data_IF_955092127057
#
_entry.id   IF_955092127057
#
_cell.length_a   1.000
_cell.length_b   1.000
_cell.length_c   1.000
_cell.angle_alpha   90.00
_cell.angle_beta   90.00
_cell.angle_gamma   90.00
#
_symmetry.space_group_name_H-M   'P 1'
#
loop_
_entity.id
_entity.type
_entity.pdbx_description
1 polymer ?
#
# COMPACT_ATOMS: atom_id res chain seq x y z
N UNK A 1 2.20 8.65 -9.46
CA UNK A 1 1.87 8.23 -8.73
C UNK A 1 0.94 7.50 -8.02
N UNK A 2 1.03 6.93 -6.93
CA UNK A 2 -0.36 6.37 -6.28
C UNK A 2 -0.84 6.02 -4.79
N UNK A 3 -2.11 6.00 -3.95
CA UNK A 3 -1.72 5.70 -3.37
C UNK A 3 -3.05 4.62 -2.90
N UNK A 4 -4.02 4.21 -1.97
CA UNK A 4 -4.70 3.46 -1.66
C UNK A 4 -6.20 3.68 -2.55
N UNK A 5 -6.54 4.44 -2.21
CA UNK A 5 -8.03 4.89 -2.63
C UNK A 5 -7.95 6.19 -3.56
N UNK A 6 -6.71 6.58 -3.93
CA UNK A 6 -6.71 8.00 -5.29
C UNK A 6 -6.66 9.12 -4.10
N UNK A 7 -7.48 9.67 -3.30
CA UNK A 7 -7.62 11.04 -2.51
C UNK A 7 -6.35 11.70 -2.65
N UNK A 8 -5.23 10.80 -1.74
CA UNK A 8 -3.82 11.87 -1.55
C UNK A 8 -3.22 12.15 -2.81
N UNK A 9 -3.36 11.51 -3.69
CA UNK A 9 -2.61 11.53 -4.90
C UNK A 9 -3.52 13.32 -5.63
N UNK A 10 -4.86 12.98 -5.70
CA UNK A 10 -5.53 14.75 -6.86
C UNK A 10 -5.05 15.61 -5.63
N UNK A 11 -4.65 15.77 -4.66
CA UNK A 11 -4.32 16.72 -3.27
C UNK A 11 -2.95 16.78 -4.36
N UNK A 12 -2.21 15.76 -4.42
CA UNK A 12 -0.44 16.15 -4.28
C UNK A 12 -0.16 16.36 -6.51
N UNK A 13 -0.79 15.83 -6.78
CA UNK A 13 -1.16 16.62 -8.32
C UNK A 13 -1.23 17.78 -8.44
N UNK A 14 -2.11 17.80 -8.06
CA UNK A 14 -2.37 19.54 -8.12
C UNK A 14 -2.14 20.85 -7.63
N UNK A 15 -0.77 20.31 -6.33
CA UNK A 15 0.11 20.84 -5.60
C UNK A 15 1.64 20.90 -6.57
N UNK A 16 1.63 19.40 -7.03
CA UNK A 16 3.00 19.41 -7.90
C UNK A 16 2.85 20.35 -8.93
N UNK A 17 1.45 20.59 -9.43
CA UNK A 17 1.35 21.30 -11.34
C UNK A 17 1.31 22.75 -10.73
N UNK A 18 0.86 22.88 -9.37
CA UNK A 18 0.88 24.13 -9.17
C UNK A 18 2.46 24.99 -8.50
N UNK A 19 3.02 24.19 -8.30
CA UNK A 19 4.02 24.65 -8.55
C UNK A 19 5.21 24.37 -9.26
N UNK A 20 5.16 23.70 -10.70
CA UNK A 20 5.16 23.82 -11.67
C UNK A 20 6.78 22.50 -11.43
N UNK A 21 7.16 21.79 -10.19
CA UNK A 21 8.26 20.61 -10.03
C UNK A 21 8.31 19.98 -11.54
N UNK A 22 7.44 19.30 -11.74
CA UNK A 22 6.80 18.56 -12.85
C UNK A 22 6.48 18.81 -14.38
N UNK A 23 7.01 18.43 -15.53
CA UNK A 23 6.05 18.93 -16.80
C UNK A 23 5.15 17.88 -16.62
N UNK A 24 5.45 16.82 -16.24
CA UNK A 24 4.18 15.31 -16.84
C UNK A 24 3.82 14.84 -15.26
N UNK A 25 2.73 15.43 -14.64
CA UNK A 25 2.33 14.59 -13.39
C UNK A 25 1.32 13.94 -13.66
N UNK A 26 1.52 12.17 -13.55
CA UNK A 26 0.67 11.06 -13.42
C UNK A 26 -0.02 10.43 -12.65
N UNK A 27 -0.95 9.80 -12.16
CA UNK A 27 -1.23 9.91 -11.00
C UNK A 27 -2.55 7.90 -11.55
N UNK A 28 -2.50 7.14 -10.71
CA UNK A 28 -3.20 6.02 -10.53
C UNK A 28 -4.83 6.51 -10.72
N UNK A 29 -5.80 6.72 -11.84
CA UNK A 29 -6.81 6.91 -11.46
C UNK A 29 -7.90 5.45 -10.62
N UNK A 30 -8.45 6.07 -9.12
CA UNK A 30 -8.94 5.42 -8.00
C UNK A 30 -7.83 4.68 -7.19
N UNK A 31 -6.91 4.93 -7.40
CA UNK A 31 -5.76 4.33 -6.31
C UNK A 31 -5.48 2.67 -6.83
N UNK A 32 -4.56 2.32 -5.75
CA UNK A 32 -4.37 0.65 -6.06
C UNK A 32 -5.43 -0.46 -6.07
N UNK A 33 -6.73 0.38 -5.15
CA UNK A 33 -7.64 -0.95 -4.78
C UNK A 33 -8.71 -0.85 -6.15
N UNK A 34 -8.76 0.13 -7.09
CA UNK A 34 -9.32 -0.18 -8.03
C UNK A 34 -8.42 -1.00 -9.01
N UNK A 35 -7.35 -0.29 -9.48
CA UNK A 35 -6.25 -1.53 -9.74
C UNK A 35 -6.12 -2.68 -10.06
N UNK A 36 -6.46 -3.37 -8.71
CA UNK A 36 -6.62 -4.52 -8.05
C UNK A 36 -8.16 -5.34 -8.56
N UNK A 37 -8.66 -4.61 -8.58
CA UNK A 37 -10.17 -4.91 -9.13
C UNK A 37 -10.21 -4.91 -10.61
N UNK A 38 -9.57 -3.89 -11.62
CA UNK A 38 -9.13 -4.13 -12.94
C UNK A 38 -8.42 -5.46 -12.99
N UNK A 39 -7.19 -5.59 -12.31
CA UNK A 39 -5.85 -6.13 -13.19
C UNK A 39 -5.62 -7.20 -11.94
N UNK A 40 -6.52 -8.42 -11.98
CA UNK A 40 -6.08 -9.18 -10.93
C UNK A 40 -4.66 -10.11 -10.84
N UNK A 41 -4.18 -10.41 -11.95
CA UNK A 41 -2.64 -10.99 -12.41
C UNK A 41 -1.93 -9.65 -12.83
N UNK A 42 -2.16 -8.31 -11.98
CA UNK A 42 -1.27 -7.08 -11.96
C UNK A 42 0.16 -7.55 -11.69
N UNK A 43 1.01 -6.61 -11.44
CA UNK A 43 2.28 -6.24 -10.96
C UNK A 43 2.21 -6.08 -9.24
N UNK A 44 0.70 -5.90 -9.15
CA UNK A 44 1.02 -5.54 -7.45
C UNK A 44 1.30 -6.74 -6.57
N UNK A 45 2.02 -6.50 -5.56
CA UNK A 45 2.88 -7.53 -4.87
C UNK A 45 2.85 -7.18 -3.12
N UNK A 46 2.32 -8.31 -2.36
CA UNK A 46 1.74 -8.21 -0.94
C UNK A 46 0.13 -7.97 -0.80
N UNK A 47 -0.13 -7.27 0.30
CA UNK A 47 -1.29 -6.78 1.14
C UNK A 47 -1.78 -5.51 0.92
N UNK A 48 -2.71 -4.86 0.42
CA UNK A 48 -3.29 -3.46 0.17
C UNK A 48 -3.43 -2.96 1.79
N UNK A 49 -2.87 -1.98 2.18
CA UNK A 49 -2.91 -1.54 3.32
C UNK A 49 -4.56 -0.42 3.30
N UNK A 50 -5.43 -0.50 4.29
CA UNK A 50 -6.47 -0.43 4.65
C UNK A 50 -7.00 0.26 6.07
N UNK A 51 -7.26 1.55 6.17
CA UNK A 51 -7.28 2.29 7.40
C UNK A 51 -8.77 2.11 7.91
N UNK A 52 -9.19 0.38 8.39
CA UNK A 52 -10.08 0.27 9.08
C UNK A 52 -9.67 -0.93 9.62
N UNK A 53 -10.95 -1.96 10.17
CA UNK A 53 -10.33 -2.83 11.41
C UNK A 53 -9.68 -4.56 10.52
N UNK A 54 -10.24 -4.09 9.48
CA UNK A 54 -9.07 -4.89 8.18
C UNK A 54 -7.78 -5.18 8.05
N UNK A 55 -7.01 -3.92 8.57
CA UNK A 55 -5.89 -3.55 8.65
C UNK A 55 -5.04 -3.66 7.29
N UNK A 56 -5.47 -4.73 6.22
CA UNK A 56 -5.03 -5.21 4.85
C UNK A 56 -6.07 -5.77 3.64
N UNK A 57 -6.30 -6.01 3.22
CA UNK A 57 -6.87 -6.92 1.70
C UNK A 57 -5.95 -7.12 1.55
N UNK A 58 -5.82 -8.85 1.27
CA UNK A 58 -5.24 -9.43 0.58
C UNK A 58 -5.66 -9.74 -1.15
N UNK A 59 -4.73 -9.94 -2.33
CA UNK A 59 -5.07 -9.72 -3.27
C UNK A 59 -4.22 -10.82 -4.24
N UNK A 60 -2.89 -11.46 -3.63
CA UNK A 60 -2.36 -12.38 -3.68
C UNK A 60 -1.99 -13.00 -2.77
N UNK A 61 -0.63 -13.83 -2.43
CA UNK A 61 -0.07 -14.79 -2.16
C UNK A 61 1.49 -14.40 -1.83
N UNK A 62 1.78 -12.97 -2.09
CA UNK A 62 3.21 -12.78 -2.11
C UNK A 62 3.54 -12.17 -0.97
N UNK A 63 4.52 -12.42 -0.06
CA UNK A 63 4.70 -12.07 1.30
C UNK A 63 5.97 -10.94 1.14
N UNK A 64 6.15 -10.05 0.54
CA UNK A 64 6.90 -9.23 0.74
C UNK A 64 7.65 -8.59 1.94
N UNK A 65 6.94 -8.77 3.41
CA UNK A 65 7.78 -8.43 4.75
C UNK A 65 8.18 -9.31 5.28
N UNK A 66 8.69 -9.26 6.20
CA UNK A 66 9.40 -9.75 7.19
C UNK A 66 9.51 -9.39 8.84
N UNK A 67 9.64 -10.22 9.77
CA UNK A 67 9.37 -9.99 11.20
C UNK A 67 10.53 -9.07 11.18
N UNK A 68 10.30 -8.44 12.36
CA UNK A 68 11.30 -7.30 12.83
C UNK A 68 12.23 -7.77 13.67
N UNK A 69 11.98 -8.87 14.33
CA UNK A 69 12.91 -9.68 15.38
C UNK A 69 13.53 -11.10 15.33
N UNK A 70 12.76 -11.71 14.18
CA UNK A 70 13.33 -13.05 13.75
C UNK A 70 13.47 -13.17 12.29
N UNK A 71 12.94 -12.16 11.45
CA UNK A 71 13.58 -12.17 9.85
C UNK A 71 12.37 -12.96 9.01
N UNK A 72 11.52 -13.69 9.90
CA UNK A 72 10.70 -14.75 9.11
C UNK A 72 9.73 -14.05 7.74
N UNK A 73 9.56 -14.35 6.93
CA UNK A 73 8.60 -14.17 6.67
C UNK A 73 6.77 -13.80 6.78
N UNK A 74 6.75 -12.54 7.12
CA UNK A 74 5.73 -12.24 7.99
C UNK A 74 4.73 -11.23 7.42
N UNK A 75 3.35 -11.03 6.84
CA UNK A 75 2.59 -10.05 6.57
C UNK A 75 1.45 -9.99 7.03
N UNK A 76 1.51 -10.44 8.66
CA UNK A 76 0.04 -10.02 9.04
C UNK A 76 -0.13 -8.81 9.96
N UNK A 77 -0.71 -8.43 9.94
CA UNK A 77 -0.88 -6.62 11.03
C UNK A 77 -0.98 -7.27 12.31
N UNK A 78 -0.66 -7.52 12.98
CA UNK A 78 -1.30 -7.79 14.62
C UNK A 78 -0.49 -6.51 15.39
N UNK A 79 -1.56 -5.60 16.59
CA UNK A 79 -1.06 -5.17 17.30
C UNK A 79 0.16 -5.59 17.85
N UNK A 80 1.23 -5.05 18.76
CA UNK A 80 2.21 -5.30 19.18
C UNK A 80 1.40 -6.09 20.55
N UNK A 81 1.88 -7.32 21.18
CA UNK A 81 1.43 -7.78 22.22
C UNK A 81 2.88 -8.56 22.15
N UNK A 82 3.19 -8.53 23.70
CA UNK A 82 4.36 -9.58 24.32
C UNK A 82 3.93 -10.74 24.44
N UNK A 83 4.47 -12.04 23.36
CA UNK A 83 5.62 -12.24 23.05
C UNK A 83 5.28 -13.05 21.42
N UNK A 84 4.43 -12.05 20.75
CA UNK A 84 4.06 -12.73 19.76
C UNK A 84 5.40 -11.44 18.43
N UNK A 85 5.86 -12.32 17.45
CA UNK A 85 6.38 -11.53 16.53
C UNK A 85 5.89 -10.60 15.49
N UNK A 86 6.44 -9.29 15.63
CA UNK A 86 5.89 -7.70 15.22
C UNK A 86 6.52 -7.83 13.57
N UNK A 87 5.11 -7.35 12.78
CA UNK A 87 5.03 -6.84 11.82
C UNK A 87 5.67 -5.86 12.12
N UNK A 88 6.54 -5.09 11.66
CA UNK A 88 6.86 -3.55 11.30
C UNK A 88 7.63 -3.34 9.64
N UNK A 89 6.60 -2.69 9.32
CA UNK A 89 6.55 -1.69 7.85
C UNK A 89 8.19 -1.45 7.45
N UNK A 90 8.50 -2.31 6.21
CA UNK A 90 9.43 -1.68 5.24
C UNK A 90 9.05 -1.67 3.97
#
# INVERSE_FOLDING_TARGET
>A
MYCTGGIRCERGSAYLRSKAVCKDVLQLSGGIHKYLERFPDGFYRGKLFVFDERYALTFNDDVIAECRYCRAPWDQYALCRPPVCVCVWF
#
